data_IF_081834876541
#
_entry.id   IF_081834876541
#
_cell.length_a   1.000
_cell.length_b   1.000
_cell.length_c   1.000
_cell.angle_alpha   90.00
_cell.angle_beta   90.00
_cell.angle_gamma   90.00
#
_symmetry.space_group_name_H-M   'P 1'
#
loop_
_entity.id
_entity.type
_entity.pdbx_description
1 polymer ?
#
# COMPACT_ATOMS: atom_id res chain seq x y z
N UNK A 1 19.42 4.56 18.18
CA UNK A 1 18.64 4.95 16.83
C UNK A 1 19.97 5.75 16.09
N UNK A 2 20.91 6.55 16.48
CA UNK A 2 21.96 7.06 15.79
C UNK A 2 23.24 6.48 15.72
N UNK A 3 23.20 5.00 16.09
CA UNK A 3 24.08 4.21 15.42
C UNK A 3 23.52 3.06 14.05
N UNK A 4 22.50 3.22 14.10
CA UNK A 4 21.88 2.56 13.02
C UNK A 4 21.49 3.39 12.04
N UNK A 5 22.14 5.03 12.05
CA UNK A 5 21.94 6.17 11.05
C UNK A 5 23.00 6.08 10.25
N UNK A 6 24.37 6.06 11.14
CA UNK A 6 25.83 5.61 10.61
C UNK A 6 25.47 4.57 9.91
N UNK A 7 24.82 3.37 10.01
CA UNK A 7 25.10 2.17 9.41
C UNK A 7 24.64 2.88 8.09
N UNK A 8 23.49 3.27 8.12
CA UNK A 8 22.84 4.02 6.69
C UNK A 8 23.11 4.42 5.90
N UNK A 9 23.98 5.63 6.50
CA UNK A 9 24.52 6.38 6.02
C UNK A 9 26.22 5.86 5.18
N UNK A 10 26.56 5.06 5.91
CA UNK A 10 27.85 4.05 5.10
C UNK A 10 27.17 3.10 3.87
N UNK A 11 25.87 2.35 4.25
CA UNK A 11 25.14 1.56 2.83
C UNK A 11 24.83 2.53 1.73
N UNK A 12 24.49 3.96 1.96
CA UNK A 12 24.17 4.26 0.92
C UNK A 12 25.89 5.16 0.29
N UNK A 13 26.96 5.36 0.75
CA UNK A 13 27.68 5.49 -0.12
C UNK A 13 28.18 4.27 -0.53
N UNK A 14 27.95 3.18 -0.08
CA UNK A 14 28.43 1.90 -1.04
C UNK A 14 27.23 1.85 -2.25
N UNK A 15 26.15 2.35 -1.83
CA UNK A 15 25.40 2.11 -2.95
C UNK A 15 25.29 2.94 -4.26
N UNK A 16 25.47 4.30 -3.99
CA UNK A 16 26.21 5.54 -4.97
C UNK A 16 27.73 4.78 -5.39
N UNK A 17 28.30 3.99 -4.85
CA UNK A 17 29.70 3.49 -5.75
C UNK A 17 29.15 2.37 -6.55
N UNK A 18 28.31 1.90 -5.95
CA UNK A 18 27.65 0.42 -6.98
C UNK A 18 27.07 1.20 -8.23
N UNK A 19 26.05 2.61 -7.93
CA UNK A 19 25.24 2.99 -8.81
C UNK A 19 26.30 3.68 -10.17
N UNK A 20 27.69 3.65 -9.73
CA UNK A 20 28.73 4.68 -10.86
C UNK A 20 29.72 3.77 -11.23
N UNK A 21 29.22 1.93 -10.82
CA UNK A 21 29.61 1.17 -11.75
C UNK A 21 29.50 0.53 -12.87
N UNK A 22 30.39 0.43 -14.52
CA UNK A 22 29.97 0.47 -15.69
C UNK A 22 28.97 -0.24 -15.68
N UNK A 23 29.56 -1.48 -15.22
CA UNK A 23 28.22 -3.28 -15.49
C UNK A 23 27.29 -2.95 -14.76
N UNK A 24 26.64 -1.95 -14.45
CA UNK A 24 25.75 -1.67 -13.52
C UNK A 24 24.43 -2.54 -15.04
N UNK A 25 24.50 -1.24 -16.09
CA UNK A 25 23.72 -1.32 -17.03
C UNK A 25 23.27 -2.40 -17.82
N UNK A 26 24.43 -3.60 -17.48
CA UNK A 26 24.37 -4.63 -18.42
C UNK A 26 22.60 -5.57 -17.72
N UNK A 27 22.17 -5.32 -15.90
CA UNK A 27 21.21 -5.99 -14.89
C UNK A 27 20.40 -5.02 -15.00
N UNK A 28 19.50 -4.62 -16.13
CA UNK A 28 18.17 -4.13 -15.55
C UNK A 28 17.36 -3.80 -14.26
N UNK A 29 17.25 -4.95 -13.96
CA UNK A 29 16.27 -5.29 -12.68
C UNK A 29 18.01 -4.98 -11.43
N UNK A 30 18.63 -5.14 -11.44
CA UNK A 30 20.10 -5.23 -10.32
C UNK A 30 19.71 -3.64 -10.04
N UNK A 31 19.86 -2.75 -11.08
CA UNK A 31 19.85 -1.84 -11.09
C UNK A 31 18.51 -1.26 -10.85
N UNK A 32 17.71 -1.23 -11.08
CA UNK A 32 16.53 -0.90 -10.16
C UNK A 32 16.17 -0.91 -9.00
N UNK A 33 16.82 -2.12 -8.51
CA UNK A 33 16.74 -2.32 -7.25
C UNK A 33 17.43 -1.57 -6.17
N UNK A 34 18.91 -1.27 -6.72
CA UNK A 34 19.96 -0.81 -6.40
C UNK A 34 19.44 1.28 -6.15
N UNK A 35 18.57 1.18 -7.19
CA UNK A 35 18.10 2.76 -7.66
C UNK A 35 16.68 2.97 -6.45
N UNK A 36 16.26 2.44 -5.84
CA UNK A 36 15.20 1.41 -5.03
C UNK A 36 15.85 2.45 -3.78
N UNK A 37 16.61 1.16 -3.50
CA UNK A 37 17.28 1.30 -1.82
C UNK A 37 17.58 2.56 -1.71
N UNK A 38 18.33 2.99 -3.17
CA UNK A 38 18.76 5.00 -2.97
C UNK A 38 17.92 5.42 -2.49
N UNK A 39 16.76 5.65 -3.35
CA UNK A 39 16.21 6.37 -3.29
C UNK A 39 15.32 6.70 -2.30
N UNK A 40 14.67 5.57 -1.13
CA UNK A 40 14.85 4.84 0.39
C UNK A 40 15.94 5.74 1.26
N UNK A 41 17.05 5.36 1.37
CA UNK A 41 17.94 5.70 1.95
C UNK A 41 18.33 7.61 1.93
N UNK A 42 18.94 7.98 0.74
CA UNK A 42 18.75 9.43 0.72
C UNK A 42 18.23 10.20 1.46
N UNK A 43 17.11 10.88 1.19
CA UNK A 43 16.26 11.65 2.62
C UNK A 43 16.73 11.09 3.96
N UNK A 44 16.93 9.99 4.57
CA UNK A 44 17.12 9.51 5.73
C UNK A 44 18.74 10.11 5.72
N UNK A 45 19.98 9.57 5.24
CA UNK A 45 21.00 10.03 5.10
C UNK A 45 21.22 11.50 5.19
N UNK A 46 20.41 12.37 4.30
CA UNK A 46 20.55 13.44 4.23
C UNK A 46 20.12 14.92 5.67
N UNK A 47 18.74 14.19 5.86
CA UNK A 47 18.70 14.79 7.22
C UNK A 47 19.31 14.44 8.69
N UNK A 48 20.19 13.47 8.59
CA UNK A 48 21.61 12.68 8.87
C UNK A 48 22.45 13.87 9.01
N UNK A 49 22.79 13.85 7.74
CA UNK A 49 24.27 14.69 7.72
C UNK A 49 23.94 16.05 8.10
N UNK A 50 22.50 16.84 7.74
CA UNK A 50 22.57 17.85 8.24
C UNK A 50 22.26 18.16 10.01
N UNK A 51 21.87 17.03 10.62
CA UNK A 51 21.89 16.87 12.35
C UNK A 51 23.06 16.67 12.97
N UNK A 52 24.30 15.65 12.09
CA UNK A 52 25.63 16.15 12.61
C UNK A 52 26.00 17.57 12.05
N UNK A 53 25.95 18.03 11.00
CA UNK A 53 26.30 19.10 11.30
C UNK A 53 25.46 20.45 11.54
N UNK A 54 24.89 20.32 12.71
CA UNK A 54 24.16 21.34 13.36
C UNK A 54 24.36 21.05 14.68
N UNK A 55 24.56 19.30 14.92
CA UNK A 55 25.04 19.32 16.51
C UNK A 55 27.28 19.59 16.41
N UNK A 56 27.82 20.00 15.01
CA UNK A 56 28.92 20.89 14.93
C UNK A 56 28.49 21.98 15.21
N UNK A 57 28.01 22.53 14.59
CA UNK A 57 27.87 24.13 14.83
C UNK A 57 27.61 24.64 16.21
N UNK A 58 26.88 23.73 17.32
CA UNK A 58 26.18 24.33 18.59
C UNK A 58 27.67 23.68 19.31
N UNK A 59 28.47 23.00 18.81
CA UNK A 59 29.95 22.79 19.68
C UNK A 59 30.84 23.69 19.64
N UNK A 60 31.06 24.41 18.16
CA UNK A 60 31.61 25.37 17.35
C UNK A 60 30.80 26.85 18.74
N UNK A 61 29.57 27.22 18.06
CA UNK A 61 28.97 27.99 19.06
C UNK A 61 29.39 28.38 20.23
N UNK A 62 29.41 27.22 21.47
CA UNK A 62 29.45 26.95 22.36
C UNK A 62 30.39 27.53 22.88
N UNK A 63 31.75 26.81 21.90
CA UNK A 63 33.54 27.65 22.58
C UNK A 63 33.48 28.54 21.98
N UNK A 64 32.96 29.41 21.11
CA UNK A 64 32.98 31.00 20.88
C UNK A 64 32.30 31.79 21.62
N UNK A 65 31.34 31.38 22.64
CA UNK A 65 30.59 32.03 23.79
C UNK A 65 31.83 32.36 25.08
N UNK A 66 32.84 31.83 25.18
CA UNK A 66 34.19 32.26 26.00
C UNK A 66 34.70 33.82 25.27
N UNK A 67 34.52 33.86 24.09
CA UNK A 67 34.96 35.25 23.64
C UNK A 67 34.17 36.41 23.58
N UNK A 68 34.69 37.41 23.96
CA UNK A 68 33.37 38.61 24.40
C UNK A 68 32.96 39.14 23.46
N UNK A 69 34.40 39.45 22.07
CA UNK A 69 33.95 39.86 20.63
C UNK A 69 33.25 38.86 19.99
N UNK A 70 32.68 37.68 20.02
CA UNK A 70 31.95 37.10 19.78
C UNK A 70 30.85 37.02 20.46
N UNK A 71 30.66 36.96 21.11
CA UNK A 71 29.77 36.92 22.01
C UNK A 71 28.07 36.41 21.42
N UNK A 72 27.36 37.42 20.92
CA UNK A 72 26.71 38.20 20.63
C UNK A 72 26.25 37.28 19.04
N UNK A 73 26.78 37.11 18.02
CA UNK A 73 26.91 36.05 17.02
C UNK A 73 26.73 34.60 17.64
N UNK A 74 27.55 34.22 18.44
CA UNK A 74 27.78 32.78 18.95
C UNK A 74 26.46 32.69 20.06
N UNK A 75 25.48 33.41 20.32
CA UNK A 75 24.21 33.44 21.23
C UNK A 75 23.03 32.85 19.77
N UNK A 76 22.91 33.99 18.46
CA UNK A 76 22.22 33.78 18.04
C UNK A 76 22.65 32.21 17.19
N UNK A 77 23.92 32.10 16.73
CA UNK A 77 24.43 30.63 16.33
C UNK A 77 23.66 29.23 17.33
N UNK A 78 24.06 29.41 18.27
CA UNK A 78 23.59 28.54 18.78
C UNK A 78 21.84 28.53 19.19
N UNK A 79 21.30 29.27 19.10
CA UNK A 79 19.84 29.37 19.51
C UNK A 79 19.37 28.83 17.95
N UNK A 80 19.60 29.07 16.70
CA UNK A 80 19.34 28.13 15.27
C UNK A 80 19.89 26.81 15.62
N UNK A 81 21.21 26.65 15.63
CA UNK A 81 21.59 25.24 15.83
C UNK A 81 20.84 24.22 16.74
N UNK A 82 20.31 24.97 17.84
CA UNK A 82 19.09 24.21 18.83
C UNK A 82 17.78 23.80 18.13
N UNK A 83 17.46 24.66 17.38
CA UNK A 83 16.07 24.81 17.27
C UNK A 83 16.56 23.77 15.58
N UNK A 84 17.22 23.92 14.77
CA UNK A 84 17.51 22.78 13.63
C UNK A 84 17.74 21.44 14.20
N UNK A 85 18.71 21.02 15.07
CA UNK A 85 18.73 20.07 15.96
C UNK A 85 17.39 19.39 16.16
N UNK A 86 16.64 20.14 17.17
CA UNK A 86 14.94 19.61 17.59
C UNK A 86 14.28 19.41 16.11
N UNK A 87 14.43 19.71 15.47
CA UNK A 87 13.58 19.80 13.88
C UNK A 87 13.94 19.14 13.31
N UNK A 88 15.44 18.51 13.13
CA UNK A 88 15.80 17.46 12.47
C UNK A 88 15.68 15.62 13.28
N UNK A 89 15.85 16.17 14.71
CA UNK A 89 15.52 14.68 15.12
C UNK A 89 13.97 14.10 14.94
N UNK A 90 12.95 15.22 14.94
CA UNK A 90 11.34 15.01 15.23
C UNK A 90 11.67 14.32 13.09
N UNK A 91 12.19 15.33 12.42
CA UNK A 91 12.16 14.78 10.89
C UNK A 91 12.66 13.14 11.05
N UNK A 92 13.74 12.94 11.45
CA UNK A 92 14.60 11.83 11.13
C UNK A 92 13.93 10.35 12.15
N UNK A 93 13.17 11.05 13.23
CA UNK A 93 11.55 9.73 14.10
C UNK A 93 11.26 9.44 12.74
N UNK A 94 10.38 10.52 12.11
CA UNK A 94 9.34 10.38 10.67
C UNK A 94 10.17 9.79 9.90
N UNK A 95 11.20 9.96 9.70
CA UNK A 95 11.97 9.12 8.43
C UNK A 95 12.31 7.69 8.72
N UNK A 96 12.51 7.35 9.87
CA UNK A 96 12.60 6.08 10.54
C UNK A 96 11.68 5.25 10.75
N UNK A 97 10.28 5.71 10.30
CA UNK A 97 9.10 5.01 10.43
C UNK A 97 9.23 3.81 9.56
N UNK A 98 8.52 2.73 9.69
CA UNK A 98 8.49 1.98 8.72
C UNK A 98 7.49 2.38 7.62
N UNK A 99 8.25 2.20 6.33
CA UNK A 99 6.92 2.67 5.40
C UNK A 99 6.20 1.59 5.03
N UNK A 100 4.81 1.20 4.53
CA UNK A 100 3.88 0.64 3.85
C UNK A 100 4.77 -0.15 2.90
N UNK A 101 4.80 -1.02 2.26
CA UNK A 101 5.37 -1.30 1.18
C UNK A 101 4.22 -1.17 -0.05
N UNK A 102 3.43 -0.99 -0.07
CA UNK A 102 2.45 -0.32 -0.48
C UNK A 102 1.91 0.92 -0.88
N UNK A 103 2.38 1.79 -0.48
CA UNK A 103 2.29 3.07 -0.30
C UNK A 103 2.96 3.63 -1.88
N UNK A 104 3.68 3.23 -2.18
CA UNK A 104 3.90 3.67 -3.95
C UNK A 104 3.20 2.71 -4.79
N UNK A 105 2.42 1.99 -4.48
CA UNK A 105 1.48 1.22 -5.28
C UNK A 105 0.53 2.42 -5.61
N UNK A 106 0.06 1.89 -7.18
CA UNK A 106 -1.45 2.15 -7.90
C UNK A 106 -2.62 1.51 -6.92
N UNK A 107 -3.79 1.83 -7.33
CA UNK A 107 -4.99 1.20 -5.96
C UNK A 107 -6.20 1.05 -6.67
N UNK A 108 -7.08 -0.40 -6.53
CA UNK A 108 -8.35 -0.35 -7.01
C UNK A 108 -9.14 0.82 -5.86
N UNK A 109 -10.08 1.35 -6.16
CA UNK A 109 -10.90 1.73 -5.16
C UNK A 109 -12.42 1.22 -5.58
N UNK A 110 -13.33 0.40 -4.66
CA UNK A 110 -14.49 -0.10 -4.67
C UNK A 110 -15.49 0.77 -3.84
N UNK A 111 -16.25 1.42 -4.67
CA UNK A 111 -17.23 2.07 -3.90
C UNK A 111 -18.97 1.46 -4.25
N UNK A 112 -19.75 1.05 -2.88
CA UNK A 112 -20.75 0.21 -3.14
C UNK A 112 -22.04 1.12 -1.91
N UNK A 113 -23.29 1.31 -2.55
CA UNK A 113 -24.08 1.70 -1.96
C UNK A 113 -24.53 0.73 -0.76
N UNK A 114 -24.49 1.26 0.88
CA UNK A 114 -24.78 0.35 1.41
C UNK A 114 -26.70 0.80 2.10
N UNK A 115 -26.41 1.21 3.40
CA UNK A 115 -28.16 1.34 3.87
C UNK A 115 -28.72 2.59 3.33
N UNK A 116 -29.77 2.81 3.10
CA UNK A 116 -30.50 4.00 2.05
C UNK A 116 -30.89 3.83 0.60
N UNK A 117 -31.06 2.57 0.16
CA UNK A 117 -31.72 2.04 -1.03
C UNK A 117 -30.78 3.11 -2.40
N UNK A 118 -31.88 3.86 -2.82
CA UNK A 118 -31.35 4.23 -4.28
C UNK A 118 -30.42 5.73 -4.15
N UNK A 119 -30.48 6.10 -2.51
CA UNK A 119 -29.74 7.48 -2.09
C UNK A 119 -28.36 6.98 -1.68
N UNK A 120 -28.33 6.04 -1.38
CA UNK A 120 -26.68 5.50 -1.20
C UNK A 120 -26.25 5.15 -2.10
N UNK A 121 -27.28 4.70 -3.46
CA UNK A 121 -26.52 4.59 -5.13
C UNK A 121 -25.90 5.94 -5.48
N UNK A 122 -27.11 6.86 -5.08
CA UNK A 122 -26.33 8.27 -5.33
C UNK A 122 -25.62 8.90 -4.74
N UNK A 123 -25.15 8.71 -3.87
CA UNK A 123 -24.27 9.46 -3.05
C UNK A 123 -22.64 8.61 -3.57
N UNK A 124 -22.71 6.76 -3.90
CA UNK A 124 -21.90 6.36 -4.50
C UNK A 124 -21.28 6.76 -5.56
N UNK A 125 -22.07 7.87 -6.56
CA UNK A 125 -21.83 8.60 -7.52
C UNK A 125 -21.02 9.82 -7.17
N UNK A 126 -21.60 10.73 -5.96
CA UNK A 126 -20.87 11.50 -5.44
C UNK A 126 -19.63 11.37 -5.02
N UNK A 127 -19.24 10.16 -4.22
CA UNK A 127 -18.13 9.97 -4.14
C UNK A 127 -17.10 9.52 -5.11
N UNK A 128 -17.48 8.98 -5.95
CA UNK A 128 -16.70 8.96 -7.27
C UNK A 128 -16.15 9.81 -8.15
N UNK A 129 -17.38 10.80 -8.29
CA UNK A 129 -17.18 12.26 -8.80
C UNK A 129 -15.79 13.15 -8.34
N UNK A 130 -16.04 13.01 -6.67
CA UNK A 130 -15.34 13.23 -5.72
C UNK A 130 -13.46 12.76 -5.79
N UNK A 131 -13.42 11.56 -5.79
CA UNK A 131 -12.32 11.09 -5.90
C UNK A 131 -11.33 11.25 -7.30
N UNK A 132 -12.65 11.04 -8.53
CA UNK A 132 -11.77 11.42 -9.56
C UNK A 132 -11.34 12.69 -9.88
N UNK A 133 -12.32 14.11 -9.28
CA UNK A 133 -11.85 15.31 -9.55
C UNK A 133 -10.13 15.36 -8.53
N UNK A 134 -10.08 14.88 -7.33
CA UNK A 134 -9.02 14.49 -6.68
C UNK A 134 -7.94 14.08 -7.28
N UNK A 135 -7.94 13.30 -8.47
CA UNK A 135 -6.75 12.64 -8.74
C UNK A 135 -6.84 13.08 -9.97
N UNK A 136 -7.77 13.87 -10.35
CA UNK A 136 -7.25 15.09 -11.57
C UNK A 136 -6.48 15.76 -11.41
N UNK A 137 -6.64 16.34 -10.10
CA UNK A 137 -5.77 17.36 -8.91
C UNK A 137 -4.58 17.05 -9.15
N UNK A 138 -4.18 16.26 -8.64
CA UNK A 138 -3.05 15.39 -8.56
C UNK A 138 -2.66 14.99 -9.99
N UNK A 139 -2.98 14.85 -10.85
CA UNK A 139 -2.30 14.12 -12.08
C UNK A 139 -1.90 12.86 -12.12
N UNK A 140 -3.38 12.11 -11.62
CA UNK A 140 -3.11 10.80 -11.30
C UNK A 140 -4.15 10.29 -12.09
N UNK A 141 -4.33 9.44 -13.03
CA UNK A 141 -5.12 8.56 -14.03
C UNK A 141 -6.42 7.84 -13.00
N UNK A 142 -7.42 7.52 -13.68
CA UNK A 142 -8.51 7.30 -13.56
C UNK A 142 -9.12 6.13 -14.41
N UNK A 143 -9.38 5.00 -14.21
CA UNK A 143 -9.68 4.00 -15.34
C UNK A 143 -10.96 3.28 -14.49
N UNK A 144 -12.29 3.35 -15.29
CA UNK A 144 -13.47 2.54 -14.59
C UNK A 144 -12.98 1.01 -15.41
N UNK A 145 -13.28 0.03 -14.13
CA UNK A 145 -12.92 -1.34 -14.39
C UNK A 145 -14.42 -1.92 -14.57
N UNK A 146 -15.52 -1.36 -13.48
CA UNK A 146 -16.69 -2.43 -13.39
C UNK A 146 -17.62 -1.29 -13.11
N UNK A 147 -18.92 -1.19 -13.22
CA UNK A 147 -19.88 -0.19 -12.94
C UNK A 147 -20.88 -1.00 -12.83
N UNK A 148 -21.80 -0.79 -11.60
CA UNK A 148 -23.44 -1.37 -11.63
C UNK A 148 -24.21 0.15 -11.16
N UNK A 149 -24.69 0.69 -12.65
CA UNK A 149 -25.79 1.81 -12.55
C UNK A 149 -27.19 1.36 -12.03
N UNK A 150 -27.64 2.60 -11.46
CA UNK A 150 -29.47 2.33 -11.32
C UNK A 150 -30.18 3.51 -11.94
N UNK A 151 -31.03 3.65 -12.20
CA UNK A 151 -32.05 4.47 -12.98
C UNK A 151 -31.67 5.78 -12.94
N UNK A 152 -31.87 6.01 -11.56
CA UNK A 152 -31.54 7.55 -11.40
C UNK A 152 -29.61 8.16 -11.44
N UNK A 153 -29.44 7.15 -12.48
CA UNK A 153 -28.02 7.79 -12.42
C UNK A 153 -26.99 7.59 -10.68
N UNK A 154 -27.37 7.06 -10.09
CA UNK A 154 -26.49 6.10 -9.18
C UNK A 154 -25.63 4.94 -9.31
N UNK A 155 -24.59 4.45 -8.72
CA UNK A 155 -24.02 3.05 -8.67
C UNK A 155 -24.71 2.51 -7.44
N UNK A 156 -24.53 0.69 -7.72
CA UNK A 156 -25.17 0.13 -6.41
C UNK A 156 -23.38 -0.37 -6.53
N UNK A 157 -22.78 -0.63 -7.22
CA UNK A 157 -21.38 -0.81 -6.95
C UNK A 157 -20.85 0.06 -8.38
N UNK A 158 -19.29 0.55 -8.44
CA UNK A 158 -18.50 1.06 -8.89
C UNK A 158 -17.02 0.73 -8.46
N UNK A 159 -16.16 0.28 -8.96
CA UNK A 159 -14.89 -0.27 -8.94
C UNK A 159 -13.95 0.71 -10.15
N UNK A 160 -13.10 1.23 -9.87
CA UNK A 160 -12.06 1.87 -10.61
C UNK A 160 -10.37 1.95 -10.20
N UNK A 161 -10.09 1.91 -11.22
CA UNK A 161 -8.06 1.90 -10.93
C UNK A 161 -7.54 3.59 -10.76
N UNK A 162 -6.96 3.82 -10.02
CA UNK A 162 -6.17 5.15 -9.62
C UNK A 162 -4.77 4.72 -9.92
N UNK A 163 -4.15 5.27 -10.69
CA UNK A 163 -2.32 5.07 -11.30
C UNK A 163 -1.83 6.29 -11.19
N UNK A 164 -0.34 6.63 -10.23
CA UNK A 164 0.33 7.53 -10.20
C UNK A 164 1.12 7.60 -9.22
N UNK A 165 1.93 8.79 -8.50
CA UNK A 165 2.80 8.74 -7.36
C UNK A 165 2.09 8.63 -6.28
N UNK A 166 2.68 7.93 -5.38
CA UNK A 166 2.41 7.08 -4.32
C UNK A 166 0.69 7.76 -4.17
N UNK A 167 0.04 6.68 -4.58
CA UNK A 167 -1.77 7.20 -4.74
C UNK A 167 -1.95 6.44 -3.35
N UNK A 168 -1.92 4.96 -2.90
CA UNK A 168 -2.22 4.28 -1.74
C UNK A 168 -1.75 5.07 -0.42
N UNK A 169 -0.66 5.43 -0.89
CA UNK A 169 -0.15 6.40 0.67
C UNK A 169 -0.77 7.56 1.26
N UNK A 170 -2.08 8.24 0.42
CA UNK A 170 -2.71 8.86 0.29
C UNK A 170 -4.39 8.79 0.62
N UNK A 171 -4.53 7.53 -0.23
CA UNK A 171 -6.16 7.10 -0.39
C UNK A 171 -6.67 5.92 0.69
N UNK A 172 -5.36 5.29 1.38
CA UNK A 172 -5.45 3.91 2.20
C UNK A 172 -6.36 4.40 3.21
N UNK A 173 -6.92 5.71 3.95
CA UNK A 173 -7.69 6.33 5.03
C UNK A 173 -8.93 6.63 4.45
N UNK A 174 -9.50 5.84 3.24
CA UNK A 174 -10.73 6.34 2.53
C UNK A 174 -11.57 4.94 2.77
N UNK A 175 -10.89 4.12 2.64
CA UNK A 175 -11.40 3.01 3.70
C UNK A 175 -12.27 2.97 4.39
N UNK A 176 -13.44 2.60 4.79
CA UNK A 176 -14.42 2.90 5.50
C UNK A 176 -16.18 2.83 4.89
N UNK A 177 -17.00 3.11 5.76
CA UNK A 177 -18.42 3.52 5.90
C UNK A 177 -17.85 5.12 6.00
N UNK A 178 -18.92 5.44 4.51
CA UNK A 178 -18.93 7.45 4.55
C UNK A 178 -20.36 7.73 4.80
N UNK A 179 -21.10 7.91 5.07
CA UNK A 179 -22.10 8.59 5.85
C UNK A 179 -22.83 9.94 5.58
N UNK A 180 -24.23 9.99 4.55
CA UNK A 180 -24.76 11.03 3.78
C UNK A 180 -25.57 11.64 4.71
N UNK A 181 -26.23 12.89 4.87
CA UNK A 181 -27.32 13.50 5.66
C UNK A 181 -27.52 14.46 4.72
N UNK A 182 -28.50 14.42 3.90
CA UNK A 182 -29.25 15.01 2.83
C UNK A 182 -30.92 14.71 2.59
N UNK A 183 -31.48 15.82 2.27
CA UNK A 183 -32.64 15.60 1.43
C UNK A 183 -32.64 14.52 -0.06
N UNK A 184 -33.11 13.38 0.05
CA UNK A 184 -32.92 12.93 -1.40
C UNK A 184 -33.22 13.36 -2.18
N UNK A 185 -33.20 13.61 -3.63
CA UNK A 185 -33.84 13.94 -4.74
C UNK A 185 -35.56 12.78 -5.25
N UNK A 186 -35.07 12.00 -4.49
CA UNK A 186 -36.45 10.86 -3.76
C UNK A 186 -37.23 11.22 -3.29
N UNK A 187 -37.22 12.38 -1.84
CA UNK A 187 -38.02 12.66 -1.03
C UNK A 187 -38.74 13.68 -1.20
N UNK A 188 -40.20 14.29 -1.34
CA UNK A 188 -41.17 14.78 -2.04
C UNK A 188 -41.52 15.76 -0.81
N UNK A 189 -41.13 15.13 0.77
CA UNK A 189 -41.67 16.37 1.98
C UNK A 189 -40.84 16.92 2.21
N UNK A 190 -39.43 16.70 2.02
CA UNK A 190 -38.26 17.66 2.13
C UNK A 190 -37.77 16.91 3.51
N UNK A 191 -37.64 15.97 3.98
CA UNK A 191 -37.05 15.14 4.90
C UNK A 191 -35.60 15.32 5.14
N UNK A 192 -34.57 15.09 5.54
CA UNK A 192 -32.98 14.88 5.74
C UNK A 192 -33.15 13.11 5.56
N UNK A 193 -32.44 12.30 5.04
CA UNK A 193 -32.35 11.31 5.47
C UNK A 193 -30.92 11.26 5.47
N UNK A 194 -30.45 9.77 6.14
CA UNK A 194 -29.11 9.50 6.28
C UNK A 194 -28.93 8.04 5.98
N UNK A 195 -27.93 8.02 4.92
CA UNK A 195 -27.56 7.25 3.63
C UNK A 195 -26.48 6.59 4.29
N UNK A 196 -25.89 5.33 3.96
CA UNK A 196 -24.09 5.33 3.83
C UNK A 196 -24.23 4.50 2.55
N UNK A 197 -22.74 4.87 2.42
CA UNK A 197 -21.59 4.06 1.64
C UNK A 197 -20.35 4.14 1.89
N UNK A 198 -20.46 2.44 1.32
CA UNK A 198 -19.26 1.83 1.92
C UNK A 198 -17.92 2.12 0.47
N UNK A 199 -16.79 2.24 1.14
CA UNK A 199 -15.45 2.40 0.20
C UNK A 199 -14.39 1.45 0.83
N UNK A 200 -13.77 0.56 -0.52
CA UNK A 200 -12.70 -0.20 -0.02
C UNK A 200 -11.63 0.53 -1.17
N UNK A 201 -10.29 0.73 -0.42
CA UNK A 201 -9.01 1.02 -1.06
C UNK A 201 -8.60 -0.06 -1.07
N UNK A 202 -7.85 -1.13 -1.89
CA UNK A 202 -7.04 -2.06 -2.39
C UNK A 202 -5.48 -1.88 -3.19
N UNK A 203 -4.63 -2.00 -2.97
CA UNK A 203 -3.52 -2.27 -3.18
C UNK A 203 -3.60 -2.84 -4.77
N UNK A 204 -2.58 -2.38 -5.87
CA UNK A 204 -2.76 -2.77 -6.94
C UNK A 204 -1.95 -4.02 -6.57
N UNK A 205 -2.44 -5.52 -6.62
CA UNK A 205 -1.58 -6.48 -6.80
C UNK A 205 -0.23 -6.91 -8.05
N UNK A 206 0.89 -7.15 -7.49
CA UNK A 206 2.26 -7.57 -8.63
C UNK A 206 1.68 -8.66 -8.62
N UNK A 207 2.15 -8.94 -10.46
CA UNK A 207 1.87 -10.37 -11.04
C UNK A 207 2.85 -11.32 -9.59
N UNK A 208 2.27 -12.14 -10.14
CA UNK A 208 2.97 -13.52 -9.27
C UNK A 208 4.17 -14.14 -9.72
N UNK A 209 5.66 -13.63 -9.65
CA UNK A 209 6.46 -14.71 -10.56
C UNK A 209 6.46 -15.77 -9.42
N UNK A 210 6.04 -17.00 -10.18
CA UNK A 210 5.83 -17.87 -9.90
C UNK A 210 7.02 -18.81 -10.05
N UNK A 211 7.97 -19.24 -9.74
CA UNK A 211 9.60 -19.98 -9.77
C UNK A 211 8.99 -21.46 -8.55
N UNK A 212 9.48 -22.34 -9.23
CA UNK A 212 9.48 -23.19 -8.08
C UNK A 212 10.76 -23.95 -8.29
N UNK A 213 11.90 -24.34 -7.20
CA UNK A 213 13.40 -24.44 -6.96
C UNK A 213 13.43 -25.56 -7.17
N UNK A 214 13.67 -26.09 -8.03
CA UNK A 214 14.65 -27.99 -8.56
C UNK A 214 14.80 -28.55 -7.06
N UNK A 215 15.07 -27.88 -5.80
CA UNK A 215 15.72 -28.25 -4.74
C UNK A 215 14.16 -28.74 -3.68
N UNK A 216 13.72 -28.36 -4.23
CA UNK A 216 12.39 -28.67 -3.35
C UNK A 216 11.45 -29.51 -4.12
N UNK A 217 11.88 -30.02 -5.17
CA UNK A 217 11.10 -31.12 -5.73
C UNK A 217 11.85 -32.96 -5.32
N UNK A 218 11.42 -33.49 -4.77
CA UNK A 218 11.56 -34.95 -4.98
C UNK A 218 10.86 -35.63 -6.23
N UNK A 219 11.39 -36.36 -6.58
CA UNK A 219 11.14 -36.80 -8.16
C UNK A 219 10.94 -38.54 -7.80
N UNK A 220 10.34 -39.36 -7.99
CA UNK A 220 10.11 -40.57 -7.35
C UNK A 220 9.62 -41.50 -9.00
N UNK A 221 10.44 -42.66 -9.24
CA UNK A 221 10.26 -43.43 -10.28
C UNK A 221 9.15 -44.59 -9.82
N UNK A 222 7.93 -45.03 -10.37
CA UNK A 222 7.48 -46.03 -10.25
C UNK A 222 7.17 -47.20 -11.05
N UNK A 223 6.17 -48.29 -11.15
CA UNK A 223 5.75 -48.54 -11.72
C UNK A 223 4.36 -48.32 -12.40
N UNK A 224 4.40 -48.33 -13.54
CA UNK A 224 2.85 -47.90 -14.16
C UNK A 224 2.00 -49.00 -13.20
N UNK A 225 0.48 -48.85 -13.12
CA UNK A 225 -0.41 -50.13 -12.47
C UNK A 225 -1.65 -49.70 -13.79
N UNK A 226 -1.95 -50.89 -14.31
CA UNK A 226 -3.14 -50.45 -15.35
C UNK A 226 -2.91 -52.17 -16.59
N UNK A 227 -3.92 -52.25 -17.33
CA UNK A 227 -4.17 -53.37 -18.03
C UNK A 227 -3.31 -52.95 -19.40
N UNK A 228 -1.91 -53.90 -19.31
CA UNK A 228 -1.22 -53.46 -20.31
C UNK A 228 -0.20 -55.13 -20.20
N UNK A 229 0.50 -55.28 -21.73
CA UNK A 229 1.54 -55.93 -21.71
C UNK A 229 2.88 -56.01 -20.85
N UNK A 230 4.18 -56.76 -20.85
CA UNK A 230 5.21 -57.08 -20.44
C UNK A 230 6.07 -55.47 -20.15
N UNK A 231 5.40 -54.77 -21.28
CA UNK A 231 6.64 -53.26 -21.03
C UNK A 231 6.19 -52.82 -19.49
N UNK A 232 4.51 -52.74 -19.21
CA UNK A 232 3.97 -51.91 -18.23
C UNK A 232 4.34 -52.15 -17.26
N UNK A 233 4.94 -53.78 -16.82
CA UNK A 233 4.89 -54.48 -16.29
C UNK A 233 6.89 -54.86 -15.31
N UNK A 234 6.94 -53.92 -16.42
CA UNK A 234 9.00 -54.48 -16.23
C UNK A 234 9.47 -53.03 -16.13
N UNK A 235 9.40 -52.12 -16.92
CA UNK A 235 9.48 -51.08 -16.43
C UNK A 235 8.88 -49.50 -15.86
N UNK A 236 9.73 -48.86 -15.01
CA UNK A 236 9.19 -48.17 -14.08
C UNK A 236 9.12 -46.76 -14.73
N UNK A 237 8.10 -46.35 -15.88
CA UNK A 237 7.99 -45.34 -16.04
C UNK A 237 6.76 -44.37 -15.93
N UNK A 238 6.53 -44.61 -14.88
CA UNK A 238 5.27 -43.64 -14.23
C UNK A 238 6.33 -43.01 -12.65
N UNK A 239 5.71 -41.42 -13.03
CA UNK A 239 6.86 -40.21 -12.12
C UNK A 239 5.46 -40.18 -10.80
N UNK A 240 6.50 -39.97 -9.81
CA UNK A 240 5.31 -39.46 -8.52
C UNK A 240 6.36 -37.73 -8.32
N UNK A 241 5.81 -36.96 -8.72
CA UNK A 241 6.64 -35.70 -8.16
C UNK A 241 6.30 -34.98 -7.10
N UNK A 242 6.63 -34.59 -5.67
CA UNK A 242 6.36 -34.62 -4.47
C UNK A 242 6.97 -32.79 -4.38
N UNK A 243 6.39 -31.74 -4.35
CA UNK A 243 6.84 -30.23 -3.44
C UNK A 243 6.87 -30.31 -2.21
N UNK A 244 8.31 -30.34 -1.96
CA UNK A 244 8.78 -30.78 -0.36
C UNK A 244 8.21 -29.73 0.53
N UNK A 245 7.97 -28.21 -0.11
CA UNK A 245 7.21 -27.29 0.91
C UNK A 245 5.97 -27.68 1.48
N UNK A 246 5.20 -28.11 0.45
CA UNK A 246 3.58 -27.94 0.00
C UNK A 246 3.12 -29.07 0.23
N UNK A 247 4.00 -29.87 0.44
CA UNK A 247 3.66 -31.67 0.62
C UNK A 247 2.49 -31.90 -0.81
N UNK A 248 2.55 -31.04 -1.74
CA UNK A 248 1.65 -31.72 -3.19
C UNK A 248 2.23 -32.49 -3.80
N UNK A 249 1.02 -33.16 -4.01
CA UNK A 249 1.74 -34.74 -5.35
C UNK A 249 1.20 -34.81 -6.41
N UNK A 250 1.98 -34.96 -6.96
CA UNK A 250 1.39 -35.32 -8.66
C UNK A 250 1.86 -36.42 -9.21
N UNK A 251 1.02 -37.57 -9.98
CA UNK A 251 1.58 -38.38 -10.46
C UNK A 251 1.67 -38.49 -11.88
N UNK A 252 2.06 -39.03 -12.71
CA UNK A 252 1.85 -39.20 -14.07
C UNK A 252 2.19 -40.85 -14.80
N UNK A 253 1.17 -41.33 -15.60
CA UNK A 253 1.64 -42.33 -15.64
C UNK A 253 1.26 -42.79 -17.29
N UNK A 254 0.69 -41.80 -17.91
CA UNK A 254 -0.10 -41.65 -19.14
C UNK A 254 1.09 -42.21 -20.79
N UNK A 255 2.21 -41.57 -20.52
CA UNK A 255 3.19 -42.40 -21.25
C UNK A 255 4.21 -43.26 -21.15
N UNK A 256 4.23 -43.92 -22.22
CA UNK A 256 5.48 -44.86 -22.26
C UNK A 256 7.13 -44.29 -21.94
N UNK A 257 7.14 -43.05 -22.13
CA UNK A 257 8.45 -42.10 -21.80
C UNK A 257 8.32 -41.56 -20.70
N UNK A 258 9.37 -42.40 -19.67
CA UNK A 258 9.50 -41.68 -18.08
C UNK A 258 9.64 -40.37 -18.39
N UNK A 259 10.48 -39.33 -19.45
CA UNK A 259 10.34 -37.77 -19.84
C UNK A 259 9.50 -37.45 -19.77
N UNK A 260 8.51 -38.07 -20.74
CA UNK A 260 7.39 -37.26 -20.91
C UNK A 260 6.62 -37.34 -19.83
N UNK A 261 6.26 -38.02 -18.74
CA UNK A 261 5.40 -38.37 -17.94
C UNK A 261 6.46 -37.38 -16.70
N UNK A 262 7.91 -36.92 -16.57
CA UNK A 262 8.37 -36.15 -15.76
C UNK A 262 7.67 -34.95 -16.19
N UNK A 263 7.37 -34.43 -17.64
CA UNK A 263 7.65 -32.91 -17.81
C UNK A 263 5.85 -33.10 -18.00
N UNK A 264 5.22 -34.06 -18.11
CA UNK A 264 3.80 -33.37 -17.66
C UNK A 264 3.39 -33.37 -16.59
N UNK A 265 4.23 -34.42 -15.56
CA UNK A 265 3.95 -34.06 -13.85
C UNK A 265 4.61 -32.98 -13.27
N UNK A 266 6.07 -32.16 -13.96
CA UNK A 266 5.88 -30.75 -13.90
C UNK A 266 5.34 -29.88 -14.25
N UNK A 267 4.26 -30.02 -15.14
CA UNK A 267 3.37 -28.92 -15.77
C UNK A 267 2.64 -28.96 -15.16
N UNK A 268 1.74 -29.96 -14.39
CA UNK A 268 0.45 -29.90 -13.80
C UNK A 268 1.21 -29.75 -12.44
N UNK A 269 1.97 -30.15 -11.47
CA UNK A 269 2.67 -29.50 -10.05
C UNK A 269 2.78 -27.73 -10.47
N UNK A 270 3.31 -27.46 -11.48
CA UNK A 270 2.99 -25.87 -11.76
C UNK A 270 1.89 -25.26 -11.83
N UNK A 271 1.01 -25.34 -12.33
CA UNK A 271 -0.47 -25.17 -12.19
C UNK A 271 -0.89 -25.58 -11.45
N UNK A 272 -0.90 -26.67 -10.63
CA UNK A 272 -1.57 -26.45 -9.15
C UNK A 272 -0.70 -25.36 -7.87
N UNK A 273 0.08 -25.48 -7.85
CA UNK A 273 1.03 -24.56 -7.04
C UNK A 273 0.49 -22.96 -7.18
N UNK A 274 0.50 -22.59 -8.65
CA UNK A 274 0.42 -21.53 -9.23
C UNK A 274 -1.13 -21.37 -9.01
N UNK A 275 -2.39 -21.96 -9.15
CA UNK A 275 -3.46 -21.70 -9.05
C UNK A 275 -3.82 -21.74 -7.09
N UNK A 276 -2.62 -22.61 -6.36
CA UNK A 276 -2.68 -22.07 -5.16
C UNK A 276 -2.26 -21.00 -4.65
N UNK A 277 -1.61 -20.40 -5.24
CA UNK A 277 -0.97 -19.28 -4.95
C UNK A 277 -2.16 -18.02 -4.94
N UNK A 278 -2.10 -18.27 -6.16
CA UNK A 278 -3.64 -17.09 -6.29
C UNK A 278 -4.37 -17.21 -5.59
N UNK A 279 -5.39 -18.66 -5.08
CA UNK A 279 -6.03 -18.59 -4.16
C UNK A 279 -6.04 -18.01 -3.31
N UNK A 280 -4.65 -18.05 -2.51
CA UNK A 280 -3.84 -17.28 -1.55
C UNK A 280 -4.01 -16.46 -1.09
N UNK A 281 -4.14 -15.68 -2.62
CA UNK A 281 -3.68 -14.18 -2.59
C UNK A 281 -5.21 -13.48 -2.72
N UNK A 282 -6.18 -14.01 -3.34
CA UNK A 282 -7.62 -13.91 -3.57
C UNK A 282 -8.24 -13.92 -2.48
N UNK A 283 -7.95 -14.70 -1.30
CA UNK A 283 -8.88 -14.95 -0.19
C UNK A 283 -7.79 -13.59 0.99
N UNK A 284 -6.57 -13.31 0.78
CA UNK A 284 -6.13 -12.33 1.63
C UNK A 284 -6.57 -11.02 0.94
N UNK A 285 -6.66 -11.19 0.08
CA UNK A 285 -7.62 -9.46 -1.20
C UNK A 285 -8.61 -9.38 -0.04
N UNK A 286 -9.79 -10.52 -0.14
CA UNK A 286 -10.97 -10.79 0.10
C UNK A 286 -11.04 -10.51 1.81
N UNK A 287 -10.32 -10.70 3.04
CA UNK A 287 -10.16 -10.36 3.82
C UNK A 287 -9.79 -9.56 4.03
N UNK A 288 -9.00 -8.95 3.60
CA UNK A 288 -8.28 -6.97 3.77
C UNK A 288 -9.85 -6.38 3.44
N UNK A 289 -10.25 -6.47 2.62
CA UNK A 289 -11.53 -5.98 1.71
C UNK A 289 -13.10 -6.07 3.08
N UNK A 290 -12.70 -7.30 3.85
CA UNK A 290 -14.02 -7.18 4.54
C UNK A 290 -14.05 -6.79 5.90
N UNK A 291 -12.18 -6.51 6.12
CA UNK A 291 -11.67 -5.95 7.11
C UNK A 291 -12.27 -3.94 7.14
N UNK A 292 -12.25 -3.47 5.88
CA UNK A 292 -11.95 -1.96 5.54
C UNK A 292 -13.85 -1.90 5.66
N UNK A 293 -14.25 -2.99 5.23
CA UNK A 293 -16.41 -2.38 4.63
C UNK A 293 -16.69 -2.28 5.89
N UNK A 294 -16.19 -3.47 7.03
CA UNK A 294 -17.07 -3.92 8.31
C UNK A 294 -18.56 -4.47 7.66
N UNK A 295 -19.77 -4.22 7.91
CA UNK A 295 -21.37 -4.74 8.09
C UNK A 295 -21.60 -3.30 7.00
N UNK A 296 -21.07 -1.90 6.91
CA UNK A 296 -21.66 -1.12 6.12
C UNK A 296 -22.58 -0.30 7.00
N UNK A 297 -22.93 -0.70 8.66
CA UNK A 297 -23.88 0.08 9.32
C UNK A 297 -23.68 1.45 9.74
N UNK A 298 -24.16 2.06 9.58
CA UNK A 298 -24.51 3.65 10.35
C UNK A 298 -23.59 3.72 11.06
N UNK A 299 -23.31 3.33 12.22
CA UNK A 299 -22.62 3.39 13.71
C UNK A 299 -21.34 3.16 13.11
N UNK A 300 -20.65 2.32 12.27
CA UNK A 300 -19.36 2.02 11.54
C UNK A 300 -18.69 3.50 10.98
N UNK A 301 -19.20 4.51 10.84
CA UNK A 301 -18.96 5.63 10.11
C UNK A 301 -17.45 5.69 10.22
N UNK A 302 -16.97 6.26 8.96
CA UNK A 302 -15.44 7.05 9.42
C UNK A 302 -15.78 8.58 9.32
N UNK A 303 -16.69 8.88 8.29
CA UNK A 303 -16.99 10.13 7.79
C UNK A 303 -18.40 10.44 7.44
N UNK A 304 -18.59 11.86 7.90
CA UNK A 304 -20.10 12.34 7.92
C UNK A 304 -20.09 13.31 6.88
N UNK A 305 -21.03 13.37 5.75
CA UNK A 305 -21.23 14.15 4.65
C UNK A 305 -22.92 14.93 5.15
N UNK A 306 -22.72 16.69 5.86
CA UNK A 306 -23.56 16.82 6.22
C UNK A 306 -24.03 17.97 5.16
N UNK A 307 -25.12 18.01 4.31
CA UNK A 307 -25.15 19.03 3.37
C UNK A 307 -25.83 20.07 3.73
N UNK A 308 -27.27 19.93 5.06
CA UNK A 308 -27.72 21.40 5.31
C UNK A 308 -26.76 22.17 6.15
N UNK A 309 -26.19 21.90 6.62
CA UNK A 309 -24.66 22.56 7.39
C UNK A 309 -23.49 22.52 6.81
N UNK A 310 -23.07 22.48 5.11
CA UNK A 310 -22.40 22.25 4.54
C UNK A 310 -21.10 21.94 5.02
N UNK A 311 -21.34 20.71 6.08
CA UNK A 311 -19.84 20.50 6.77
C UNK A 311 -19.37 18.76 6.56
N UNK A 312 -17.93 18.70 6.38
CA UNK A 312 -17.18 17.21 6.49
C UNK A 312 -16.82 17.01 8.26
N UNK A 313 -17.10 15.77 8.98
CA UNK A 313 -16.79 15.52 9.39
C UNK A 313 -15.64 13.82 9.73
N UNK A 314 -14.44 13.98 10.24
CA UNK A 314 -14.01 12.38 9.86
C UNK A 314 -13.63 12.29 11.45
N UNK A 315 -14.35 11.09 11.95
CA UNK A 315 -14.65 10.69 13.47
C UNK A 315 -13.29 10.42 14.08
N UNK A 316 -12.52 9.68 12.87
CA UNK A 316 -11.43 9.43 13.50
C UNK A 316 -10.20 10.30 14.25
N UNK A 317 -10.73 11.41 13.90
CA UNK A 317 -9.31 12.56 14.07
C UNK A 317 -10.04 13.74 14.75
N UNK A 318 -11.56 13.39 14.99
CA UNK A 318 -12.32 14.44 15.18
C UNK A 318 -12.64 15.75 14.71
N UNK A 319 -11.79 15.68 13.51
CA UNK A 319 -11.88 17.17 12.58
C UNK A 319 -13.11 17.19 11.42
N UNK A 320 -13.56 18.44 11.58
CA UNK A 320 -15.07 19.08 11.10
C UNK A 320 -14.15 20.51 10.43
N UNK A 321 -14.86 20.30 9.16
CA UNK A 321 -14.56 20.93 7.97
C UNK A 321 -15.93 21.87 7.47
N UNK A 322 -16.07 22.83 7.33
CA UNK A 322 -17.16 23.49 6.56
C UNK A 322 -17.17 24.23 5.48
N UNK A 323 -16.63 23.24 4.07
CA UNK A 323 -16.68 23.00 3.43
C UNK A 323 -16.91 22.01 2.38
N UNK A 324 -18.44 22.01 2.52
CA UNK A 324 -18.17 20.24 2.05
C UNK A 324 -18.89 20.43 0.17
N UNK A 325 -18.98 21.29 -0.45
CA UNK A 325 -18.96 21.41 -1.55
C UNK A 325 -17.86 21.71 -2.25
N UNK A 326 -16.67 22.31 -1.72
CA UNK A 326 -14.84 22.22 -2.14
C UNK A 326 -14.69 20.75 -2.29
N UNK A 327 -14.99 20.26 -0.82
CA UNK A 327 -14.68 18.85 -0.95
C UNK A 327 -15.38 17.82 -1.75
N UNK A 328 -16.44 17.87 -1.86
CA UNK A 328 -16.72 16.96 -3.00
C UNK A 328 -16.01 17.21 -4.37
N UNK A 329 -15.77 18.28 -4.48
CA UNK A 329 -14.93 18.71 -5.84
C UNK A 329 -13.65 18.50 -5.70
N UNK A 330 -13.15 17.78 -4.44
CA UNK A 330 -11.98 16.86 -5.10
C UNK A 330 -11.01 18.03 -3.99
N UNK A 331 -11.16 18.91 -3.38
CA UNK A 331 -10.46 19.70 -2.17
C UNK A 331 -10.37 18.68 -0.64
N UNK A 332 -9.82 18.11 -1.07
CA UNK A 332 -9.26 16.64 0.13
C UNK A 332 -8.14 16.75 1.00
N UNK A 333 -7.36 17.81 0.66
CA UNK A 333 -5.87 17.75 1.44
C UNK A 333 -6.17 17.73 2.32
N UNK A 334 -6.77 19.15 3.01
CA UNK A 334 -6.84 19.23 4.40
C UNK A 334 -7.31 18.13 5.91
N UNK A 335 -8.47 17.53 5.38
CA UNK A 335 -8.33 16.01 5.78
C UNK A 335 -7.61 14.87 5.93
N UNK A 336 -7.38 14.37 4.47
CA UNK A 336 -5.95 13.53 4.26
C UNK A 336 -4.65 14.09 4.55
N UNK A 337 -4.42 14.90 5.16
CA UNK A 337 -2.98 15.24 5.47
C UNK A 337 -3.12 15.66 7.10
N UNK A 338 -4.29 15.94 7.60
CA UNK A 338 -4.77 15.51 8.99
C UNK A 338 -4.36 13.97 9.57
N UNK A 339 -4.69 13.19 8.58
CA UNK A 339 -4.98 11.54 9.13
C UNK A 339 -3.52 11.22 8.96
N UNK A 340 -2.80 11.38 7.47
CA UNK A 340 -1.23 10.92 8.10
C UNK A 340 -0.68 11.76 8.94
N UNK A 341 -0.89 13.03 9.42
CA UNK A 341 -0.38 13.04 10.53
C UNK A 341 -0.54 12.44 11.74
N UNK A 342 -2.06 11.94 11.59
CA UNK A 342 -2.42 11.49 13.37
C UNK A 342 -1.73 10.23 12.99
N UNK A 343 -1.66 9.15 11.98
CA UNK A 343 -1.07 7.93 11.37
C UNK A 343 0.46 8.23 12.11
N UNK A 344 1.21 8.76 11.57
CA UNK A 344 2.47 9.59 11.90
C UNK A 344 2.62 9.23 13.36
N UNK A 345 1.65 9.87 13.88
CA UNK A 345 1.82 10.08 15.63
C UNK A 345 1.55 9.18 15.97
N UNK A 346 0.79 8.27 15.67
CA UNK A 346 0.15 7.31 16.33
C UNK A 346 1.37 6.10 16.46
N UNK A 347 2.26 5.84 15.10
CA UNK A 347 3.29 4.89 14.89
C UNK A 347 4.97 5.62 15.70
N UNK A 348 4.54 6.63 15.59
CA UNK A 348 5.66 7.39 16.83
C UNK A 348 5.99 7.09 18.09
N UNK A 349 4.55 7.39 18.90
CA UNK A 349 4.16 6.80 19.93
C UNK A 349 4.78 5.16 20.29
N UNK A 350 4.02 4.58 19.35
CA UNK A 350 4.21 3.07 19.44
C UNK A 350 5.81 2.88 19.29
N UNK A 351 6.22 3.65 18.78
CA UNK A 351 8.16 3.36 18.40
C UNK A 351 8.47 3.40 20.36
N UNK A 352 7.98 4.66 20.77
CA UNK A 352 8.50 4.77 21.73
C UNK A 352 8.45 4.14 23.31
N UNK A 353 6.84 3.23 23.10
CA UNK A 353 6.77 2.38 23.51
C UNK A 353 7.23 1.25 23.81
N UNK A 354 8.23 0.74 22.84
CA UNK A 354 9.33 -0.45 23.07
C UNK A 354 10.54 -0.10 22.89
#
# INVERSE_FOLDING_TARGET
MFEKLKVLAARLDELEMRLSAPDLYDDPDRAARLLREHNELEPIVTAFREYEQAQRTLADATEMLSDPDMKELAQEELQQAKSDIARLEDELKSLLLPKDPNDEKNIYVEIRGGAGGEESALFAADLYRMYTMYADKRGWQTEVMNKSETELGGYKEIVFRVAGDKVYSRLKFESGVHRVQRVPETESQGRVHTSTTTVAVLPEAEELDFYIDPKDLRIDTFRASGAGGQHINKTSSAIRVTHIPTNTVVECQDERSQHKNKEKALSVLRSRLYEAEVEKQRAAIAADRKSQVGTGDRSERIRTYNFPENRVSDHRIKLTIYKLDQFLNGDMDEILDALIAADTAEKLKEQSEM
#
